data_IF_761044294389
#
_entry.id   IF_761044294389
#
_cell.length_a   1.000
_cell.length_b   1.000
_cell.length_c   1.000
_cell.angle_alpha   90.00
_cell.angle_beta   90.00
_cell.angle_gamma   90.00
#
_symmetry.space_group_name_H-M   'P 1'
#
loop_
_entity.id
_entity.type
_entity.pdbx_description
1 polymer ?
#
# COMPACT_ATOMS: atom_id res chain seq x y z
N UNK A 1 6.61 3.46 42.77
CA UNK A 1 6.22 2.79 42.01
C UNK A 1 5.40 3.51 40.80
N UNK A 2 6.02 4.36 39.39
CA UNK A 2 4.88 4.49 38.60
C UNK A 2 4.58 3.20 38.33
N UNK A 3 3.16 3.49 38.02
CA UNK A 3 2.58 1.99 36.95
C UNK A 3 2.75 2.87 35.85
N UNK A 4 3.26 1.77 34.75
CA UNK A 4 3.73 2.36 33.45
C UNK A 4 1.97 1.78 32.54
N UNK A 5 1.27 2.74 32.85
CA UNK A 5 0.30 2.90 31.31
C UNK A 5 0.49 2.39 30.28
N UNK A 6 -0.27 1.24 29.95
CA UNK A 6 -0.99 0.50 28.65
C UNK A 6 0.04 0.51 27.54
N UNK A 7 1.07 -0.30 27.19
CA UNK A 7 1.38 -0.62 26.06
C UNK A 7 0.01 -1.16 25.31
N UNK A 8 -0.54 -0.65 24.35
CA UNK A 8 -1.32 -1.99 23.49
C UNK A 8 -0.98 -3.51 23.21
N UNK A 9 -1.25 -4.04 23.17
CA UNK A 9 -0.14 -5.45 22.45
C UNK A 9 0.04 -5.43 21.15
N UNK A 10 0.87 -5.61 20.67
CA UNK A 10 1.63 -5.65 19.63
C UNK A 10 1.49 -7.24 18.67
N UNK A 11 1.04 -6.71 17.75
CA UNK A 11 1.00 -8.45 16.84
C UNK A 11 1.50 -7.92 15.73
N UNK A 12 1.95 -9.50 15.13
CA UNK A 12 2.68 -9.36 13.64
C UNK A 12 1.77 -10.57 13.13
N UNK A 13 1.16 -9.96 11.83
CA UNK A 13 0.84 -11.06 10.74
C UNK A 13 1.90 -11.09 9.56
N UNK A 14 1.78 -12.69 9.39
CA UNK A 14 2.67 -12.66 8.15
C UNK A 14 1.64 -12.98 6.82
N UNK A 15 2.20 -12.35 5.45
CA UNK A 15 1.13 -12.62 4.76
C UNK A 15 2.20 -12.34 2.80
N UNK A 16 1.31 -13.22 2.12
CA UNK A 16 2.67 -13.52 1.15
C UNK A 16 2.20 -11.93 0.32
N UNK A 17 2.51 -11.63 -1.16
CA UNK A 17 2.54 -10.25 -1.80
C UNK A 17 1.18 -10.31 -2.01
N UNK A 18 0.52 -11.70 -2.68
CA UNK A 18 -1.21 -11.94 -3.51
C UNK A 18 -1.83 -11.32 -1.48
N UNK A 19 -2.03 -11.64 -0.94
CA UNK A 19 -2.57 -11.81 0.72
C UNK A 19 -2.39 -10.41 1.07
N UNK A 20 -1.39 -9.89 1.02
CA UNK A 20 -0.76 -7.99 0.78
C UNK A 20 -2.12 -7.26 0.15
N UNK A 21 -2.14 -7.76 -1.03
CA UNK A 21 -2.66 -7.04 -2.23
C UNK A 21 -4.20 -7.18 -2.05
N UNK A 22 -4.65 -8.45 -1.34
CA UNK A 22 -5.92 -8.49 -0.92
C UNK A 22 -6.52 -7.60 0.15
N UNK A 23 -5.40 -7.89 1.09
CA UNK A 23 -5.54 -7.07 2.62
C UNK A 23 -5.96 -5.42 2.05
N UNK A 24 -4.57 -4.95 0.94
CA UNK A 24 -4.86 -3.25 0.70
C UNK A 24 -6.13 -3.24 0.35
N UNK A 25 -6.36 -3.91 -0.56
CA UNK A 25 -7.80 -3.99 -1.66
C UNK A 25 -9.37 -3.93 -0.59
N UNK A 26 -9.24 -4.84 0.27
CA UNK A 26 -9.99 -4.89 1.66
C UNK A 26 -10.38 -3.43 2.14
N UNK A 27 -8.86 -2.72 2.50
CA UNK A 27 -8.97 -1.80 3.44
C UNK A 27 -9.43 -0.53 2.79
N UNK A 28 -9.07 -0.71 1.05
CA UNK A 28 -9.70 0.28 0.13
C UNK A 28 -11.45 0.93 -0.02
N UNK A 29 -11.41 -0.55 -0.03
CA UNK A 29 -13.06 -0.68 0.14
C UNK A 29 -13.86 -0.95 1.03
N UNK A 30 -13.53 -0.43 2.46
CA UNK A 30 -13.58 -0.52 3.35
C UNK A 30 -14.97 0.77 3.71
N UNK A 31 -15.69 0.73 4.47
CA UNK A 31 -16.36 2.07 4.85
C UNK A 31 -15.75 3.45 5.37
N UNK A 32 -15.94 4.34 4.88
CA UNK A 32 -15.02 5.66 5.28
C UNK A 32 -14.94 5.48 6.38
N UNK A 33 -15.79 4.83 7.90
CA UNK A 33 -15.69 5.30 9.16
C UNK A 33 -14.67 4.62 9.67
N UNK A 34 -14.34 3.03 9.28
CA UNK A 34 -13.12 2.83 9.50
C UNK A 34 -11.98 2.29 9.02
N UNK A 35 -11.90 3.13 7.63
CA UNK A 35 -10.34 3.57 7.40
C UNK A 35 -9.60 4.16 8.19
N UNK A 36 -9.71 5.09 9.13
CA UNK A 36 -8.72 5.56 10.03
C UNK A 36 -8.59 4.86 11.27
N UNK A 37 -8.90 3.59 11.75
CA UNK A 37 -8.65 2.40 12.75
C UNK A 37 -7.58 1.87 11.97
N UNK A 38 -7.67 1.39 10.16
CA UNK A 38 -7.07 0.61 10.01
C UNK A 38 -5.85 1.68 8.90
N UNK A 39 -5.25 2.59 9.30
CA UNK A 39 -4.77 3.34 9.09
C UNK A 39 -2.92 3.12 8.66
N UNK A 40 -2.88 2.47 9.97
CA UNK A 40 -1.54 2.34 10.59
C UNK A 40 -1.21 1.16 9.75
N UNK A 41 -2.14 -0.20 9.90
CA UNK A 41 -1.97 -1.40 8.70
C UNK A 41 -2.29 -0.85 7.01
N UNK A 42 -2.63 -0.12 6.39
CA UNK A 42 -2.32 0.33 4.98
C UNK A 42 -1.22 1.19 5.25
N UNK A 43 -0.27 2.18 6.08
CA UNK A 43 0.71 2.80 5.58
C UNK A 43 1.62 1.72 5.48
N UNK A 44 1.43 0.88 6.70
CA UNK A 44 2.63 -0.61 6.26
C UNK A 44 2.60 -1.04 5.09
N UNK A 45 1.33 -1.63 4.64
CA UNK A 45 1.43 -2.20 2.91
C UNK A 45 1.82 -1.24 2.02
N UNK A 46 1.63 0.10 2.12
CA UNK A 46 2.30 0.63 0.91
C UNK A 46 3.31 0.79 1.30
N UNK A 47 4.14 1.51 1.97
CA UNK A 47 5.73 0.74 2.52
C UNK A 47 6.29 -0.47 2.00
N UNK A 48 5.80 -1.65 2.17
CA UNK A 48 6.11 -2.86 1.77
C UNK A 48 6.05 -2.61 0.53
N UNK A 49 4.88 -2.19 -0.34
CA UNK A 49 4.58 -2.44 -1.97
C UNK A 49 5.56 -1.23 -2.25
N UNK A 50 6.62 -0.33 -2.08
CA UNK A 50 7.18 0.62 -2.07
C UNK A 50 8.44 -0.01 -2.26
N UNK A 51 8.93 -0.80 -1.30
CA UNK A 51 10.15 -1.65 -1.14
C UNK A 51 10.61 -2.57 -2.01
N UNK A 52 8.94 -3.57 -2.31
CA UNK A 52 9.02 -4.81 -3.49
C UNK A 52 9.27 -3.71 -4.96
N UNK A 53 8.11 -2.83 -5.04
CA UNK A 53 8.37 -2.03 -6.69
C UNK A 53 9.64 -1.83 -6.81
N UNK A 54 10.62 -1.47 -5.67
CA UNK A 54 11.73 -0.84 -6.03
C UNK A 54 13.19 -1.90 -6.34
N UNK A 55 12.48 -3.15 -5.50
CA UNK A 55 13.30 -3.98 -5.47
C UNK A 55 13.36 -4.81 -7.14
N UNK A 56 12.17 -4.53 -7.88
CA UNK A 56 11.75 -5.70 -9.04
C UNK A 56 12.06 -4.47 -10.25
N UNK A 57 12.31 -2.89 -9.71
CA UNK A 57 13.04 -2.44 -11.01
C UNK A 57 11.75 -1.87 -11.67
N UNK A 58 10.43 -1.68 -10.87
CA UNK A 58 9.21 -0.87 -11.26
C UNK A 58 8.97 0.75 -11.27
N UNK A 59 8.81 1.06 -12.45
CA UNK A 59 8.84 1.96 -12.92
C UNK A 59 7.58 2.47 -12.66
N UNK A 60 6.88 3.40 -12.68
CA UNK A 60 5.72 4.56 -12.22
C UNK A 60 5.77 5.80 -13.54
N UNK A 61 4.79 6.38 -14.42
CA UNK A 61 4.66 7.36 -15.11
C UNK A 61 3.19 7.72 -15.07
N UNK A 62 2.78 9.03 -14.59
CA UNK A 62 1.66 9.49 -14.17
C UNK A 62 1.14 10.34 -15.98
N UNK A 63 0.56 9.54 -16.78
CA UNK A 63 0.68 9.93 -18.04
C UNK A 63 -0.27 11.45 -18.16
N UNK A 64 -0.12 12.20 -19.12
CA UNK A 64 -1.03 13.63 -19.70
C UNK A 64 -2.66 13.32 -19.17
N UNK A 65 -3.49 12.27 -19.51
CA UNK A 65 -4.78 11.64 -19.73
C UNK A 65 -4.96 11.16 -18.25
N UNK A 66 -3.65 11.40 -17.04
CA UNK A 66 -4.32 10.99 -15.57
C UNK A 66 -4.13 9.65 -15.43
N UNK A 67 -3.83 9.00 -16.29
CA UNK A 67 -3.64 7.27 -16.05
C UNK A 67 -2.27 7.67 -15.31
N UNK A 68 -1.82 6.00 -15.07
CA UNK A 68 -1.04 5.45 -14.05
C UNK A 68 -0.57 4.44 -14.90
N UNK A 69 0.63 4.35 -15.99
CA UNK A 69 2.00 3.62 -16.12
C UNK A 69 2.31 2.89 -15.72
N UNK A 70 2.60 1.86 -15.82
CA UNK A 70 3.21 0.67 -14.90
C UNK A 70 4.06 -0.01 -15.82
N UNK A 71 6.08 -0.11 -15.41
CA UNK A 71 6.45 -1.13 -16.09
C UNK A 71 7.53 -1.61 -15.43
N UNK A 72 7.42 -3.10 -15.43
CA UNK A 72 9.09 -3.74 -14.77
C UNK A 72 10.41 -3.54 -15.99
N UNK A 73 10.71 -4.49 -15.06
CA UNK A 73 12.59 -4.54 -15.66
C UNK A 73 12.21 -5.63 -17.23
N UNK A 74 11.12 -5.85 -17.45
CA UNK A 74 10.99 -7.03 -18.46
C UNK A 74 10.09 -6.47 -19.23
N UNK A 75 9.97 -5.19 -19.23
CA UNK A 75 8.89 -4.44 -19.94
C UNK A 75 7.62 -4.54 -19.98
N UNK A 76 7.25 -5.45 -19.40
CA UNK A 76 5.83 -5.81 -19.10
C UNK A 76 4.83 -4.37 -18.85
N UNK A 77 3.90 -3.67 -19.13
CA UNK A 77 3.37 -2.52 -19.24
C UNK A 77 1.72 -2.52 -18.87
N UNK A 78 1.79 -2.27 -17.91
CA UNK A 78 0.18 -2.46 -17.55
C UNK A 78 -0.17 -0.46 -17.45
N UNK A 79 -1.62 -0.15 -18.14
CA UNK A 79 -2.00 1.24 -17.50
C UNK A 79 -3.13 1.13 -17.01
N UNK A 80 -3.57 2.03 -16.18
CA UNK A 80 -4.94 2.13 -15.12
C UNK A 80 -5.06 3.28 -14.75
N UNK A 81 -6.46 3.22 -14.23
CA UNK A 81 -6.51 4.42 -13.23
C UNK A 81 -5.65 4.51 -12.10
N UNK A 82 -5.07 6.11 -11.42
CA UNK A 82 -4.05 5.63 -10.37
C UNK A 82 -5.42 5.44 -8.70
N UNK A 83 -4.72 4.38 -8.02
CA UNK A 83 -5.45 4.67 -6.57
C UNK A 83 -4.90 5.77 -6.15
N UNK A 84 -5.53 6.87 -4.90
CA UNK A 84 -5.39 7.87 -4.19
C UNK A 84 -3.79 8.31 -3.86
N UNK A 85 -3.98 7.10 -3.03
CA UNK A 85 -2.31 7.15 -2.75
C UNK A 85 -1.22 6.53 -3.29
N UNK A 86 -1.33 6.32 -4.83
CA UNK A 86 -0.05 6.64 -5.47
C UNK A 86 -0.28 7.75 -6.27
N UNK A 87 -0.72 8.75 -6.34
CA UNK A 87 -0.58 10.15 -7.36
C UNK A 87 -0.12 10.70 -5.44
N UNK A 88 -0.53 10.81 -4.19
CA UNK A 88 -0.53 11.54 -3.28
C UNK A 88 1.59 11.17 -2.63
N UNK A 89 2.41 10.34 -3.28
CA UNK A 89 3.43 9.94 -3.22
C UNK A 89 4.44 10.06 -4.15
N UNK A 90 4.55 10.95 -5.19
CA UNK A 90 5.70 11.05 -6.15
C UNK A 90 6.18 12.25 -6.19
#
# INVERSE_FOLDING_TARGET
MEENFNQLPTYSITVNAFEAGVLMGMIEGAEERVKPSLSGVRSQLVAMKRDVEKAEGVVKNLLPNGMLEITDEDGNRIIRAPYSWEVEGN
#
